data_IF_797103643563
#
_entry.id   IF_797103643563
#
_cell.length_a   1.000
_cell.length_b   1.000
_cell.length_c   1.000
_cell.angle_alpha   90.00
_cell.angle_beta   90.00
_cell.angle_gamma   90.00
#
_symmetry.space_group_name_H-M   'P 1'
#
loop_
_entity.id
_entity.type
_entity.pdbx_description
1 polymer ?
#
# COMPACT_ATOMS: atom_id res chain seq x y z
N UNK A 1 6.17 -2.02 -25.50
CA UNK A 1 6.26 -3.53 -25.18
C UNK A 1 5.25 -4.21 -24.71
N UNK A 2 5.22 -5.79 -25.68
CA UNK A 2 4.08 -6.47 -25.50
C UNK A 2 4.13 -7.27 -24.39
N UNK A 3 3.32 -7.41 -23.59
CA UNK A 3 3.81 -8.80 -22.61
C UNK A 3 2.58 -10.32 -22.97
N UNK A 4 3.12 -10.91 -23.83
CA UNK A 4 2.50 -11.60 -24.89
C UNK A 4 2.07 -12.89 -23.30
N UNK A 5 3.02 -13.19 -22.62
CA UNK A 5 3.05 -13.77 -21.11
C UNK A 5 3.97 -12.87 -20.04
N UNK A 6 4.15 -13.79 -19.10
CA UNK A 6 4.96 -13.36 -17.79
C UNK A 6 6.15 -12.54 -18.20
N UNK A 7 6.34 -11.28 -17.64
CA UNK A 7 7.73 -10.86 -17.92
C UNK A 7 8.33 -10.48 -16.90
N UNK A 8 9.78 -11.18 -16.35
CA UNK A 8 10.18 -10.26 -14.89
C UNK A 8 11.22 -9.38 -15.40
N UNK A 9 10.74 -8.52 -15.14
CA UNK A 9 12.28 -6.87 -15.91
C UNK A 9 12.99 -7.14 -14.49
N UNK A 10 14.48 -7.44 -14.60
CA UNK A 10 15.49 -6.80 -13.47
C UNK A 10 16.34 -5.98 -13.91
N UNK A 11 16.14 -4.79 -13.21
CA UNK A 11 16.78 -3.59 -13.41
C UNK A 11 18.40 -4.03 -12.78
N UNK A 12 19.70 -3.35 -13.64
CA UNK A 12 20.57 -3.79 -12.80
C UNK A 12 20.82 -3.36 -11.40
N UNK A 13 21.93 -3.93 -11.40
CA UNK A 13 22.37 -3.22 -9.41
C UNK A 13 22.26 -2.23 -8.66
N UNK A 14 22.04 -1.10 -9.33
CA UNK A 14 22.55 -0.15 -9.54
C UNK A 14 21.70 0.97 -10.46
N UNK A 15 21.26 0.57 -11.50
CA UNK A 15 20.93 1.37 -12.42
C UNK A 15 19.18 1.80 -12.58
N UNK A 16 19.14 3.08 -12.37
CA UNK A 16 17.15 3.70 -12.55
C UNK A 16 17.45 3.49 -14.05
N UNK A 17 16.07 3.24 -14.36
CA UNK A 17 15.58 3.06 -15.77
C UNK A 17 14.80 3.52 -15.92
N UNK A 18 14.13 3.93 -17.35
CA UNK A 18 12.84 4.54 -17.62
C UNK A 18 12.22 3.57 -18.82
N UNK A 19 11.19 3.20 -18.58
CA UNK A 19 9.92 3.31 -19.78
C UNK A 19 9.28 4.10 -20.38
N UNK A 20 9.37 4.81 -20.62
CA UNK A 20 8.49 5.81 -21.21
C UNK A 20 7.68 5.47 -22.77
N UNK A 21 7.12 4.28 -23.16
CA UNK A 21 6.50 3.66 -24.26
C UNK A 21 5.54 2.66 -23.73
N UNK A 22 4.67 2.70 -24.02
CA UNK A 22 3.25 1.58 -23.98
C UNK A 22 3.96 0.22 -23.33
N UNK A 23 3.22 0.08 -22.54
CA UNK A 23 3.43 -1.69 -21.93
C UNK A 23 2.04 -2.60 -22.20
N UNK A 24 1.93 -3.12 -23.04
CA UNK A 24 0.32 -3.94 -23.32
C UNK A 24 1.09 -5.33 -23.22
N UNK A 25 -0.33 -5.81 -23.28
CA UNK A 25 -0.59 -7.83 -22.93
C UNK A 25 -1.42 -8.06 -21.96
N UNK A 26 -1.43 -9.30 -21.84
CA UNK A 26 -2.18 -10.04 -20.77
C UNK A 26 -1.25 -10.49 -19.83
N UNK A 27 0.17 -10.87 -19.88
CA UNK A 27 1.52 -11.59 -19.20
C UNK A 27 0.86 -10.31 -17.54
N UNK A 28 2.02 -11.28 -16.61
CA UNK A 28 2.32 -10.78 -15.59
C UNK A 28 3.56 -9.29 -16.13
N UNK A 29 3.74 -8.61 -15.17
CA UNK A 29 5.11 -7.54 -14.54
C UNK A 29 5.30 -7.55 -13.26
N UNK A 30 6.89 -8.34 -13.31
CA UNK A 30 7.66 -8.44 -12.46
C UNK A 30 9.04 -7.40 -12.57
N UNK A 31 8.78 -6.94 -10.97
CA UNK A 31 10.17 -6.30 -11.17
C UNK A 31 10.96 -6.70 -10.13
N UNK A 32 12.15 -6.84 -10.29
CA UNK A 32 13.15 -7.50 -9.65
C UNK A 32 14.22 -6.58 -9.08
N UNK A 33 15.04 -6.93 -9.16
CA UNK A 33 16.95 -6.10 -8.84
C UNK A 33 16.40 -4.63 -8.13
N UNK A 34 17.47 -4.27 -7.51
CA UNK A 34 17.62 -3.25 -6.49
C UNK A 34 17.05 -1.39 -7.09
N UNK A 35 17.56 -1.48 -8.37
CA UNK A 35 17.13 -0.31 -9.04
C UNK A 35 16.25 0.24 -8.81
N UNK A 36 15.75 1.73 -9.23
CA UNK A 36 14.22 2.14 -9.52
C UNK A 36 13.92 1.96 -11.38
N UNK A 37 12.28 1.67 -11.50
CA UNK A 37 11.93 1.15 -12.78
C UNK A 37 10.62 2.44 -12.83
N UNK A 38 11.08 3.28 -13.90
CA UNK A 38 9.63 4.76 -13.71
C UNK A 38 9.17 4.23 -14.99
N UNK A 39 7.46 3.91 -14.66
CA UNK A 39 6.82 3.76 -15.75
C UNK A 39 5.94 5.15 -15.86
N UNK A 40 6.29 5.37 -17.08
CA UNK A 40 5.91 7.13 -17.37
C UNK A 40 5.31 7.20 -18.35
N UNK A 41 5.03 6.30 -19.29
CA UNK A 41 3.86 5.46 -20.66
C UNK A 41 2.48 5.13 -19.76
N UNK A 42 1.08 5.63 -20.70
CA UNK A 42 0.04 4.76 -20.69
C UNK A 42 -0.11 3.55 -20.50
N UNK A 43 0.25 2.52 -19.71
CA UNK A 43 0.67 1.32 -19.91
C UNK A 43 -0.81 0.59 -19.89
N UNK A 44 -1.26 -0.51 -20.58
CA UNK A 44 -2.54 -0.79 -21.07
C UNK A 44 -2.55 -2.41 -20.54
N UNK A 45 -1.07 -3.16 -20.49
CA UNK A 45 -1.54 -4.31 -20.31
C UNK A 45 -2.12 -4.85 -18.93
N UNK A 46 -3.11 -5.99 -18.89
CA UNK A 46 -4.05 -6.27 -18.00
C UNK A 46 -3.56 -7.45 -16.78
N UNK A 47 -2.15 -7.99 -17.07
CA UNK A 47 -1.83 -8.98 -16.26
C UNK A 47 -1.69 -7.93 -14.67
N UNK A 48 -1.35 -8.51 -13.87
CA UNK A 48 -1.03 -8.35 -12.49
C UNK A 48 0.70 -7.85 -12.32
N UNK A 49 0.84 -6.75 -11.43
CA UNK A 49 2.47 -6.36 -11.22
C UNK A 49 2.74 -6.86 -10.00
N UNK A 50 4.13 -7.69 -9.61
CA UNK A 50 4.46 -7.87 -8.46
C UNK A 50 6.21 -6.97 -8.78
N UNK A 51 6.17 -6.30 -7.27
CA UNK A 51 7.79 -5.42 -6.47
C UNK A 51 7.96 -6.75 -6.14
N UNK A 52 9.56 -7.15 -6.41
CA UNK A 52 9.73 -8.68 -5.78
C UNK A 52 11.32 -7.60 -4.69
N UNK A 53 11.46 -6.47 -5.71
CA UNK A 53 13.15 -5.90 -4.88
C UNK A 53 12.96 -4.59 -5.97
N UNK A 54 13.93 -3.81 -5.00
CA UNK A 54 13.60 -2.04 -5.87
C UNK A 54 12.88 -1.68 -5.96
N UNK A 55 12.38 -0.69 -6.34
CA UNK A 55 11.12 0.02 -7.07
C UNK A 55 10.38 0.42 -8.26
N UNK A 56 9.69 0.60 -8.09
CA UNK A 56 8.53 1.12 -9.33
C UNK A 56 8.22 2.54 -9.22
N UNK A 57 8.70 3.79 -9.75
CA UNK A 57 7.70 4.73 -10.00
C UNK A 57 6.98 5.07 -11.04
N UNK A 58 5.66 5.51 -10.55
CA UNK A 58 4.52 5.96 -10.91
C UNK A 58 4.07 6.89 -10.98
N UNK A 59 3.64 8.25 -12.18
CA UNK A 59 2.89 9.56 -11.62
C UNK A 59 1.01 8.98 -11.51
N UNK A 60 0.81 7.89 -12.27
CA UNK A 60 -0.65 7.57 -12.14
C UNK A 60 -1.02 6.20 -12.23
N UNK A 61 -2.09 5.99 -11.86
CA UNK A 61 -2.55 5.05 -12.24
C UNK A 61 -2.42 3.86 -13.21
N UNK A 62 -2.44 4.82 -14.45
CA UNK A 62 -2.10 3.74 -15.34
C UNK A 62 -0.77 3.39 -15.50
N UNK A 63 0.25 3.89 -14.78
CA UNK A 63 1.75 3.75 -15.02
C UNK A 63 1.20 1.61 -14.64
N UNK A 64 0.57 1.62 -13.76
CA UNK A 64 0.31 -0.04 -13.55
C UNK A 64 -0.65 -0.95 -14.57
N UNK A 65 -0.81 -0.16 -15.38
CA UNK A 65 -2.09 -1.02 -16.58
C UNK A 65 -3.15 -0.76 -16.59
N UNK A 66 -4.08 -1.54 -17.10
CA UNK A 66 -5.55 -1.28 -17.27
C UNK A 66 -5.75 -1.77 -15.62
N UNK A 67 -6.25 -1.12 -14.96
CA UNK A 67 -7.42 -1.75 -14.32
C UNK A 67 -8.15 -2.84 -14.00
N UNK A 68 -8.40 -3.47 -13.02
CA UNK A 68 -9.45 -4.43 -13.21
C UNK A 68 -10.56 -4.32 -12.53
N UNK A 69 -11.60 -4.73 -13.56
CA UNK A 69 -13.28 -4.26 -13.88
C UNK A 69 -13.64 -4.40 -12.38
N UNK A 70 -13.40 -5.47 -11.30
CA UNK A 70 -13.58 -5.68 -10.39
C UNK A 70 -12.76 -5.78 -9.28
N UNK A 71 -12.82 -5.97 -7.40
CA UNK A 71 -11.49 -6.21 -6.78
C UNK A 71 -11.07 -7.17 -7.38
N UNK A 72 -9.55 -7.14 -7.81
CA UNK A 72 -8.54 -8.45 -7.34
C UNK A 72 -7.87 -8.36 -6.45
N UNK A 73 -7.76 -9.38 -5.71
CA UNK A 73 -6.62 -9.35 -4.69
C UNK A 73 -5.42 -10.34 -5.29
N UNK A 74 -4.44 -9.23 -4.86
CA UNK A 74 -3.16 -9.37 -5.51
C UNK A 74 -2.74 -8.95 -6.50
N UNK A 75 -3.32 -8.35 -7.72
CA UNK A 75 -3.47 -7.68 -8.46
C UNK A 75 -1.84 -6.78 -8.49
N UNK A 76 -1.23 -5.97 -6.96
CA UNK A 76 -0.68 -5.25 -6.97
C UNK A 76 -0.23 -6.23 -6.03
N UNK A 77 1.43 -6.80 -6.23
CA UNK A 77 1.92 -7.38 -4.89
C UNK A 77 3.31 -6.89 -4.55
N UNK A 78 3.63 -6.41 -3.44
CA UNK A 78 4.60 -5.80 -3.16
C UNK A 78 5.12 -6.96 -1.89
N UNK A 79 6.52 -7.18 -2.33
CA UNK A 79 7.31 -8.51 -1.31
C UNK A 79 8.70 -8.31 -1.38
N UNK A 80 9.15 -7.18 -0.74
CA UNK A 80 10.10 -6.71 -0.98
C UNK A 80 10.83 -5.45 -1.70
N UNK A 81 9.66 -5.01 -2.25
CA UNK A 81 9.83 -4.16 -2.84
C UNK A 81 8.69 -2.95 -2.81
N UNK A 82 9.48 -1.60 -3.26
CA UNK A 82 8.37 -0.29 -3.56
C UNK A 82 7.95 0.01 -4.69
N UNK A 83 6.64 0.61 -4.09
CA UNK A 83 6.03 1.48 -5.39
C UNK A 83 6.26 2.49 -4.83
N UNK A 84 6.56 3.80 -5.49
CA UNK A 84 6.92 4.98 -5.73
C UNK A 84 5.59 6.03 -6.57
N UNK A 85 5.11 6.84 -5.90
CA UNK A 85 3.95 7.24 -6.19
C UNK A 85 4.57 8.86 -6.86
N UNK A 86 5.10 9.32 -7.37
CA UNK A 86 6.01 10.39 -7.64
C UNK A 86 5.11 12.13 -8.20
N UNK A 87 3.76 11.75 -7.96
CA UNK A 87 2.75 12.51 -8.19
C UNK A 87 1.51 12.56 -7.29
N UNK A 88 0.41 13.75 -7.65
CA UNK A 88 -1.03 13.38 -6.76
C UNK A 88 -2.06 12.72 -7.67
N UNK A 89 -2.25 11.21 -7.31
CA UNK A 89 -3.51 10.39 -8.16
C UNK A 89 -3.98 9.83 -6.98
N UNK A 90 -4.93 8.49 -7.38
CA UNK A 90 -5.68 7.70 -6.91
C UNK A 90 -5.46 6.51 -7.71
N UNK A 91 -4.91 5.54 -6.61
CA UNK A 91 -4.76 4.05 -7.38
C UNK A 91 -5.91 3.67 -7.37
N UNK A 92 -6.24 2.52 -8.08
CA UNK A 92 -7.41 2.53 -8.20
C UNK A 92 -7.92 1.07 -7.33
N UNK A 93 -8.83 1.57 -6.78
CA UNK A 93 -9.55 0.70 -5.52
C UNK A 93 -9.63 -0.73 -5.89
N UNK A 94 -9.84 -1.22 -7.10
CA UNK A 94 -9.96 -2.68 -7.55
C UNK A 94 -8.61 -3.16 -7.74
N UNK A 95 -7.39 -2.72 -7.77
CA UNK A 95 -6.44 -3.32 -7.87
C UNK A 95 -5.76 -3.81 -6.34
N UNK A 96 -6.61 -4.79 -6.01
CA UNK A 96 -5.94 -5.20 -4.45
C UNK A 96 -4.74 -4.88 -4.07
N UNK A 97 -4.00 -4.74 -3.10
CA UNK A 97 -2.52 -4.97 -2.97
C UNK A 97 -2.21 -6.03 -2.02
N UNK A 98 -1.04 -7.08 -2.25
CA UNK A 98 -0.73 -8.18 -1.55
C UNK A 98 0.45 -7.58 -1.31
N UNK A 99 0.43 -8.31 0.61
CA UNK A 99 1.97 -7.83 1.34
C UNK A 99 2.42 -9.14 1.43
N UNK A 100 3.53 -9.21 0.54
CA UNK A 100 4.32 -10.84 1.01
C UNK A 100 5.23 -10.82 2.27
N UNK A 101 5.29 -12.19 2.38
CA UNK A 101 6.50 -12.13 3.94
C UNK A 101 8.14 -11.50 3.81
N UNK A 102 7.85 -10.67 2.79
CA UNK A 102 9.04 -9.64 3.24
C UNK A 102 8.74 -8.40 2.91
N UNK A 103 7.43 -8.13 3.14
CA UNK A 103 6.98 -6.34 3.29
C UNK A 103 7.26 -5.77 2.17
N UNK A 104 6.33 -4.63 2.20
CA UNK A 104 5.82 -3.85 0.75
C UNK A 104 5.95 -2.78 1.81
N UNK A 105 6.56 -1.73 0.85
CA UNK A 105 6.84 -0.21 0.78
C UNK A 105 5.82 0.62 0.15
N UNK A 106 5.53 1.58 0.05
CA UNK A 106 4.92 2.38 -0.59
C UNK A 106 5.43 3.88 0.34
N UNK A 107 5.63 4.22 -1.09
CA UNK A 107 6.61 5.47 -0.76
C UNK A 107 5.90 6.87 -1.38
N UNK A 108 5.63 7.94 -0.94
CA UNK A 108 5.51 9.09 -1.68
C UNK A 108 6.17 10.54 -1.56
N UNK A 109 6.36 10.76 -2.46
CA UNK A 109 6.94 11.82 -2.76
C UNK A 109 6.71 12.95 -2.24
N UNK A 110 7.10 13.89 -1.42
CA UNK A 110 7.10 15.23 -0.98
C UNK A 110 6.15 16.44 -1.87
N UNK A 111 5.22 16.69 -1.15
CA UNK A 111 4.21 17.63 -1.59
C UNK A 111 3.37 17.04 -2.63
N UNK A 112 3.21 15.65 -2.70
CA UNK A 112 1.81 14.57 -3.20
C UNK A 112 1.49 14.02 -2.70
N UNK A 113 0.13 13.31 -3.12
CA UNK A 113 -0.74 12.66 -2.39
C UNK A 113 -1.42 11.46 -2.90
N UNK A 114 -0.66 9.57 -2.57
CA UNK A 114 -1.53 9.24 -3.09
C UNK A 114 -2.84 8.54 -2.29
N UNK A 115 -3.83 8.58 -3.43
CA UNK A 115 -5.08 8.04 -2.42
C UNK A 115 -5.45 6.66 -2.55
N UNK A 116 -6.01 5.73 -2.05
CA UNK A 116 -6.17 4.20 -1.93
C UNK A 116 -7.13 4.39 -1.27
N UNK A 117 -8.80 3.43 -2.03
CA UNK A 117 -9.49 3.07 -1.20
C UNK A 117 -9.51 1.78 -1.14
N UNK A 118 -8.59 0.96 -2.07
CA UNK A 118 -8.61 -0.82 -2.16
C UNK A 118 -8.47 -1.61 -1.11
N UNK A 119 -8.66 -2.84 -1.30
CA UNK A 119 -8.08 -3.89 0.01
C UNK A 119 -6.75 -4.01 0.19
N UNK A 120 -6.14 -3.90 1.38
CA UNK A 120 -5.07 -4.48 1.35
C UNK A 120 -4.71 -5.98 2.40
N UNK A 121 -4.25 -7.12 1.63
CA UNK A 121 -3.82 -8.17 2.25
C UNK A 121 -2.54 -8.62 2.19
N UNK A 122 -2.40 -9.78 3.13
CA UNK A 122 -1.69 -10.82 3.47
C UNK A 122 -1.15 -10.76 4.88
N UNK A 123 0.54 -11.39 4.90
CA UNK A 123 1.09 -11.68 6.30
C UNK A 123 2.37 -10.42 6.46
N UNK A 124 2.73 -10.12 5.50
CA UNK A 124 3.73 -9.30 5.36
C UNK A 124 3.25 -7.80 6.20
N UNK A 125 3.88 -6.60 6.31
CA UNK A 125 3.99 -5.06 7.15
C UNK A 125 3.81 -4.44 6.07
N UNK A 126 3.32 -3.04 6.11
CA UNK A 126 3.36 -1.69 5.13
C UNK A 126 4.28 -0.73 5.69
N UNK A 127 5.37 -0.24 4.54
CA UNK A 127 5.97 0.69 5.80
C UNK A 127 5.49 1.84 4.42
N UNK A 128 5.12 3.09 5.25
CA UNK A 128 4.98 4.39 4.53
C UNK A 128 6.32 5.12 4.18
N UNK A 129 6.66 5.34 3.36
CA UNK A 129 8.09 6.53 3.66
C UNK A 129 7.64 7.53 2.19
N UNK A 130 9.12 8.29 2.44
CA UNK A 130 8.61 9.96 1.13
C UNK A 130 7.88 10.92 2.69
N UNK A 131 8.36 11.89 1.96
CA UNK A 131 7.55 13.31 2.96
C UNK A 131 6.37 13.53 2.38
N UNK A 132 5.30 12.97 1.62
CA UNK A 132 4.20 12.92 0.86
C UNK A 132 3.06 12.40 1.79
N UNK A 133 1.88 12.41 1.44
CA UNK A 133 0.81 11.67 2.38
C UNK A 133 0.62 10.73 1.07
N UNK A 134 -0.09 9.30 2.34
CA UNK A 134 -0.73 8.32 1.85
C UNK A 134 -1.93 8.33 2.56
N UNK A 135 -3.01 8.37 1.65
CA UNK A 135 -4.70 8.70 2.26
C UNK A 135 -4.85 6.58 1.99
N UNK A 136 -5.41 6.03 2.89
CA UNK A 136 -5.60 4.62 3.08
C UNK A 136 -7.72 5.02 3.90
N UNK A 137 -8.37 4.74 2.69
CA UNK A 137 -10.23 4.72 3.49
C UNK A 137 -10.44 3.41 3.12
N UNK A 138 -10.31 2.26 2.96
CA UNK A 138 -10.43 1.03 3.21
C UNK A 138 -10.91 0.70 4.55
N UNK A 139 -11.77 0.12 4.53
CA UNK A 139 -13.06 -0.63 5.65
C UNK A 139 -12.82 -2.06 6.00
N UNK A 140 -11.86 -2.64 5.08
CA UNK A 140 -11.78 -4.16 4.88
C UNK A 140 -10.59 -4.38 5.16
N UNK A 141 -9.46 -3.81 4.87
CA UNK A 141 -8.00 -4.41 4.60
C UNK A 141 -7.64 -5.04 6.38
N UNK A 142 -7.08 -5.94 5.98
CA UNK A 142 -6.51 -7.38 6.62
C UNK A 142 -5.17 -7.76 6.99
N UNK A 143 -4.33 -7.35 6.23
CA UNK A 143 -2.70 -7.16 6.72
C UNK A 143 -2.59 -7.44 8.11
N UNK A 144 -1.68 -8.53 8.28
CA UNK A 144 -1.23 -8.67 9.67
C UNK A 144 0.02 -8.27 10.17
N UNK A 145 0.76 -8.18 9.45
CA UNK A 145 2.57 -7.73 9.50
C UNK A 145 2.43 -6.21 10.20
N UNK A 146 1.67 -5.46 10.46
CA UNK A 146 1.54 -4.27 11.00
C UNK A 146 1.83 -3.45 10.11
N UNK A 147 1.64 -1.76 10.26
CA UNK A 147 1.94 -0.73 9.29
C UNK A 147 3.60 0.37 10.10
N UNK A 148 4.18 0.53 9.46
CA UNK A 148 5.33 1.60 10.00
C UNK A 148 4.93 2.95 9.45
N UNK A 149 4.75 4.06 9.99
CA UNK A 149 4.81 5.60 9.39
C UNK A 149 6.27 5.96 9.25
N UNK A 150 7.37 5.51 8.12
CA UNK A 150 8.79 5.98 8.33
C UNK A 150 8.99 7.08 8.11
N UNK A 151 8.34 8.33 7.11
CA UNK A 151 8.17 9.43 6.90
C UNK A 151 6.73 9.88 6.45
N UNK A 152 6.93 11.29 6.45
CA UNK A 152 5.52 11.88 5.78
C UNK A 152 4.28 11.77 6.48
N UNK A 153 3.02 11.90 5.61
CA UNK A 153 1.94 11.42 6.40
C UNK A 153 1.40 10.46 5.79
N UNK A 154 0.73 9.75 6.95
CA UNK A 154 -0.15 8.41 7.12
C UNK A 154 -1.34 8.82 7.11
N UNK A 155 -2.82 9.13 6.17
CA UNK A 155 -3.74 9.89 7.00
C UNK A 155 -4.80 8.19 6.41
N UNK A 156 -5.70 8.23 7.38
CA UNK A 156 -6.79 6.92 7.80
C UNK A 156 -8.31 7.75 7.47
N UNK A 157 -8.92 7.91 6.23
CA UNK A 157 -10.23 7.54 6.32
C UNK A 157 -11.43 7.03 6.47
N UNK A 158 -10.79 5.64 6.54
CA UNK A 158 -11.76 4.74 6.16
C UNK A 158 -12.06 4.30 7.26
N UNK A 159 -13.57 3.92 7.51
CA UNK A 159 -14.07 3.40 8.88
C UNK A 159 -13.84 2.06 9.42
N UNK A 160 -13.66 1.66 10.58
CA UNK A 160 -13.18 0.38 10.65
C UNK A 160 -14.69 -0.47 11.22
N UNK A 161 -14.87 -1.88 10.58
CA UNK A 161 -16.05 -2.77 10.62
C UNK A 161 -15.11 -4.18 11.75
N UNK A 162 -16.06 -4.27 12.20
CA UNK A 162 -15.65 -5.38 12.97
C UNK A 162 -16.98 -6.06 14.04
N UNK A 163 -17.26 -7.00 13.76
CA UNK A 163 -17.98 -7.59 15.22
C UNK A 163 -17.26 -7.95 16.34
N UNK A 164 -17.77 -8.02 17.10
CA UNK A 164 -16.88 -8.52 18.29
C UNK A 164 -16.46 -10.24 18.22
N UNK A 165 -15.12 -10.80 18.58
CA UNK A 165 -14.64 -12.04 18.18
C UNK A 165 -14.35 -12.35 16.90
N UNK A 166 -14.21 -11.18 16.17
CA UNK A 166 -13.25 -10.97 14.67
C UNK A 166 -12.30 -9.82 14.79
N UNK A 167 -11.09 -10.43 14.19
CA UNK A 167 -9.92 -9.51 13.82
C UNK A 167 -10.98 -8.55 12.80
N UNK A 168 -10.12 -7.41 14.04
CA UNK A 168 -10.41 -5.50 13.40
C UNK A 168 -10.15 -5.78 11.89
N UNK A 169 -11.22 -5.31 11.41
CA UNK A 169 -10.75 -4.80 9.71
C UNK A 169 -10.58 -3.18 9.43
N UNK A 170 -9.63 -2.24 8.86
CA UNK A 170 -9.50 -0.90 9.10
C UNK A 170 -8.80 -0.50 7.73
N UNK A 171 -8.44 0.19 7.35
CA UNK A 171 -7.39 1.23 6.65
C UNK A 171 -6.01 0.27 6.45
N UNK A 172 -5.56 0.09 8.18
CA UNK A 172 -4.55 -0.43 8.54
C UNK A 172 -4.50 -1.81 8.42
N UNK A 173 -4.93 -3.12 8.21
CA UNK A 173 -4.76 -4.55 8.50
C UNK A 173 -5.21 -4.16 10.10
N UNK A 174 -4.20 -5.34 10.53
CA UNK A 174 -4.57 -5.89 12.05
C UNK A 174 -3.42 -5.97 13.03
N UNK A 175 -2.36 -5.72 12.29
CA UNK A 175 -1.28 -5.59 13.16
C UNK A 175 -1.03 -4.31 13.95
N UNK A 176 -0.08 -3.77 14.67
CA UNK A 176 0.28 -2.56 15.30
C UNK A 176 0.40 -1.34 14.30
N UNK A 177 0.31 -0.62 14.51
CA UNK A 177 0.76 0.54 13.92
C UNK A 177 2.26 1.67 14.38
N UNK A 178 3.28 1.64 14.04
CA UNK A 178 4.36 2.09 14.29
C UNK A 178 4.81 3.76 13.91
N UNK A 179 4.65 4.63 14.61
CA UNK A 179 5.17 6.11 13.76
C UNK A 179 6.53 6.19 14.05
N UNK A 180 7.35 6.76 13.26
CA UNK A 180 8.74 7.25 13.49
C UNK A 180 8.83 8.96 13.86
N UNK A 181 9.86 8.96 14.19
CA UNK A 181 10.33 10.72 14.84
C UNK A 181 9.77 11.60 13.38
N UNK A 182 9.62 12.71 13.81
CA UNK A 182 8.74 13.71 12.29
C UNK A 182 8.09 12.34 11.08
N UNK A 183 7.45 11.52 11.46
CA UNK A 183 6.40 11.01 10.97
C UNK A 183 4.87 11.82 11.27
N UNK A 184 3.81 11.42 10.69
CA UNK A 184 2.47 11.77 11.08
C UNK A 184 1.49 10.50 10.82
N UNK A 185 0.65 10.15 12.07
CA UNK A 185 -0.14 9.46 11.56
C UNK A 185 -1.53 10.37 11.59
N UNK A 186 -2.37 10.88 10.84
CA UNK A 186 -3.67 11.38 10.79
C UNK A 186 -4.60 10.50 10.85
N UNK A 187 -5.50 10.90 11.63
CA UNK A 187 -6.73 9.56 11.64
C UNK A 187 -8.23 10.38 11.56
N UNK A 188 -8.37 10.65 10.71
CA UNK A 188 -9.75 11.42 10.22
C UNK A 188 -10.61 10.40 10.23
N UNK A 189 -11.24 9.85 10.97
CA UNK A 189 -12.15 7.92 10.87
C UNK A 189 -12.43 8.26 12.24
N UNK A 190 -14.07 8.35 12.06
CA UNK A 190 -15.19 7.91 13.20
C UNK A 190 -14.79 6.43 13.44
N UNK A 191 -13.71 6.08 14.32
CA UNK A 191 -13.38 4.85 14.75
C UNK A 191 -14.60 4.63 15.46
N UNK A 192 -15.42 3.80 14.78
CA UNK A 192 -16.68 3.11 15.69
C UNK A 192 -16.33 1.90 16.69
N UNK A 193 -15.64 2.62 17.64
CA UNK A 193 -15.87 2.07 19.29
C UNK A 193 -16.54 1.21 19.24
N UNK A 194 -17.11 -0.35 18.58
CA UNK A 194 -18.25 -0.71 18.56
C UNK A 194 -18.20 -1.39 20.14
N UNK A 195 -18.83 -0.53 20.94
CA UNK A 195 -18.27 -0.81 22.71
C UNK A 195 -19.69 -1.79 22.66
N UNK A 196 -19.86 -3.14 23.50
CA UNK A 196 -20.93 -4.00 23.26
C UNK A 196 -21.22 -4.00 24.93
N UNK A 197 -21.80 -3.48 25.54
CA UNK A 197 -22.19 -3.32 27.19
C UNK A 197 -22.74 -5.08 27.46
N UNK A 198 -22.13 -5.80 27.61
CA UNK A 198 -22.32 -6.85 28.11
C UNK A 198 -22.82 -6.41 29.95
N UNK A 199 -24.33 -6.23 30.51
CA UNK A 199 -24.41 -6.35 31.50
C UNK A 199 -23.81 -5.09 32.03
N UNK A 200 -23.84 -3.75 31.62
CA UNK A 200 -23.38 -2.65 31.90
C UNK A 200 -21.85 -2.56 32.07
N UNK A 201 -21.03 -3.35 31.47
CA UNK A 201 -19.48 -2.78 31.86
C UNK A 201 -19.12 -2.64 29.75
N UNK A 202 -18.49 -1.82 30.03
CA UNK A 202 -17.96 -1.25 28.81
C UNK A 202 -16.30 -2.57 28.80
N UNK A 203 -16.61 -3.25 27.75
CA UNK A 203 -15.47 -3.93 27.38
C UNK A 203 -14.46 -3.53 26.29
N UNK A 204 -13.48 -2.74 26.88
CA UNK A 204 -12.78 -2.12 25.84
C UNK A 204 -12.12 -3.08 25.23
N UNK A 205 -12.28 -2.63 23.82
CA UNK A 205 -11.97 -3.57 22.74
C UNK A 205 -10.38 -3.28 23.21
N UNK A 206 -8.85 -4.32 22.63
CA UNK A 206 -7.90 -3.81 22.33
C UNK A 206 -7.90 -2.51 21.29
N UNK A 207 -7.15 -1.37 21.34
CA UNK A 207 -7.09 -0.43 20.76
C UNK A 207 -6.27 -0.80 19.77
N UNK A 208 -5.97 -0.50 18.41
CA UNK A 208 -4.75 -0.62 17.84
C UNK A 208 -3.36 0.05 18.61
N UNK A 209 -2.50 -0.96 19.30
CA UNK A 209 -1.23 -0.02 20.05
C UNK A 209 -0.68 1.12 19.24
N UNK A 210 -0.80 2.56 19.60
CA UNK A 210 0.08 3.51 19.05
C UNK A 210 1.06 3.26 19.48
N UNK A 211 2.54 2.73 18.92
CA UNK A 211 3.88 2.92 19.30
C UNK A 211 4.51 3.94 18.88
N UNK A 212 4.89 5.28 19.51
CA UNK A 212 5.90 6.51 19.47
C UNK A 212 6.71 6.52 19.58
N UNK A 213 7.68 5.88 18.64
CA UNK A 213 9.41 5.77 19.04
C UNK A 213 9.68 7.65 19.45
N UNK A 214 10.06 7.47 20.06
CA UNK A 214 10.66 9.27 20.44
C UNK A 214 11.90 9.09 20.52
N UNK A 215 12.85 9.20 19.87
CA UNK A 215 14.21 9.54 19.78
C UNK A 215 14.15 10.55 20.55
N UNK A 216 14.76 11.28 21.56
CA UNK A 216 15.29 12.40 22.28
C UNK A 216 16.61 11.99 22.69
N UNK A 217 17.45 12.88 21.14
CA UNK A 217 18.67 12.78 22.02
C UNK A 217 18.83 13.82 23.02
#
# INVERSE_FOLDING_TARGET
VELASSITLTTGDSGDDTISGVISGAGLFTKSGSGILTLSGENTYTGATSITAGTISIGADSGLGTSPSSATAGHLTLNGGTLNSSSTFTLNSNRGISLGGSNGTVDVDGSTTLTYAGIIKGSGSLTKSGLGTLVLSSSSSDYSGGTTVAAGTLSLEGSSSGSIGSASRGPVGTGSITVNSGATLDVNTTLIHNTKTNNGSIVNKPTPTFTFSNDSK
#
